data_IF_044785263035
#
_entry.id   IF_044785263035
#
_cell.length_a   1.000
_cell.length_b   1.000
_cell.length_c   1.000
_cell.angle_alpha   90.00
_cell.angle_beta   90.00
_cell.angle_gamma   90.00
#
_symmetry.space_group_name_H-M   'P 1'
#
loop_
_entity.id
_entity.type
_entity.pdbx_description
1 polymer ?
#
# COMPACT_ATOMS: atom_id res chain seq x y z
N UNK A 1 -4.43 -25.66 14.64
CA UNK A 1 -3.73 -25.29 13.29
C UNK A 1 -3.04 -26.11 12.70
N UNK A 2 -3.15 -26.63 11.49
CA UNK A 2 -2.37 -27.68 10.62
C UNK A 2 -1.67 -26.94 9.78
N UNK A 3 -0.54 -28.07 9.27
CA UNK A 3 0.20 -26.97 8.26
C UNK A 3 0.05 -26.60 7.21
N UNK A 4 -1.42 -27.03 6.41
CA UNK A 4 -2.20 -26.39 5.69
C UNK A 4 -2.58 -24.68 5.98
N UNK A 5 -2.76 -24.90 7.36
CA UNK A 5 -3.51 -23.31 7.69
C UNK A 5 -2.17 -22.35 7.43
N UNK A 6 -0.94 -22.68 8.28
CA UNK A 6 0.32 -21.90 8.22
C UNK A 6 0.39 -21.31 6.62
N UNK A 7 0.21 -22.26 5.68
CA UNK A 7 0.74 -22.35 4.53
C UNK A 7 -0.13 -20.68 3.48
N UNK A 8 -1.31 -21.38 3.95
CA UNK A 8 -2.02 -20.24 3.47
C UNK A 8 -1.94 -18.76 4.11
N UNK A 9 -1.79 -18.37 5.22
CA UNK A 9 -1.42 -17.26 5.89
C UNK A 9 0.36 -17.18 5.40
N UNK A 10 0.78 -17.52 5.04
CA UNK A 10 1.86 -17.24 4.23
C UNK A 10 2.25 -17.24 2.62
N UNK A 11 1.01 -17.36 2.04
CA UNK A 11 0.52 -17.13 0.96
C UNK A 11 -0.49 -15.95 0.92
N UNK A 12 -0.91 -15.67 1.85
CA UNK A 12 -1.65 -14.57 1.92
C UNK A 12 -0.72 -13.43 1.90
N UNK A 13 0.17 -13.73 3.29
CA UNK A 13 1.25 -12.65 3.41
C UNK A 13 1.98 -12.24 1.99
N UNK A 14 2.52 -13.10 1.26
CA UNK A 14 2.75 -12.95 -0.29
C UNK A 14 2.67 -12.07 -1.46
N UNK A 15 1.00 -12.70 -1.13
CA UNK A 15 -0.17 -11.98 -2.09
C UNK A 15 -0.25 -10.90 -2.29
N UNK A 16 -0.52 -10.38 -0.78
CA UNK A 16 -0.53 -9.36 -0.43
C UNK A 16 0.95 -7.69 -0.57
N UNK A 17 2.09 -8.43 -0.24
CA UNK A 17 2.87 -7.66 -0.57
C UNK A 17 3.41 -7.64 -1.95
N UNK A 18 2.98 -9.18 -2.72
CA UNK A 18 3.24 -9.04 -4.10
C UNK A 18 2.12 -7.15 -4.80
N UNK A 19 1.26 -7.46 -4.59
CA UNK A 19 0.15 -6.26 -5.12
C UNK A 19 0.75 -5.06 -4.38
N UNK A 20 0.93 -4.84 -2.99
CA UNK A 20 1.40 -3.44 -2.52
C UNK A 20 2.76 -3.38 -3.65
N UNK A 21 3.55 -3.73 -3.67
CA UNK A 21 5.05 -3.59 -4.33
C UNK A 21 4.72 -3.42 -6.04
N UNK A 22 4.01 -4.15 -6.43
CA UNK A 22 3.39 -4.05 -7.53
C UNK A 22 2.56 -2.45 -7.97
N UNK A 23 1.61 -2.16 -7.35
CA UNK A 23 1.40 -1.07 -7.14
C UNK A 23 2.18 0.27 -6.61
N UNK A 24 3.31 0.14 -6.00
CA UNK A 24 4.22 1.05 -5.61
C UNK A 24 5.22 1.06 -7.25
N UNK A 25 5.51 -0.23 -7.87
CA UNK A 25 6.13 -0.15 -9.12
C UNK A 25 5.56 0.98 -9.94
N UNK A 26 4.40 0.36 -10.46
CA UNK A 26 3.40 1.06 -11.06
C UNK A 26 2.82 2.73 -10.56
N UNK A 27 2.93 3.25 -9.24
CA UNK A 27 3.57 4.33 -8.95
C UNK A 27 4.46 5.29 -9.56
N UNK A 28 5.48 4.49 -9.34
CA UNK A 28 6.67 5.16 -9.78
C UNK A 28 7.20 5.20 -11.23
N UNK A 29 6.58 4.10 -12.22
CA UNK A 29 6.80 3.77 -13.44
C UNK A 29 5.58 4.48 -14.28
N UNK A 30 4.52 4.96 -14.02
CA UNK A 30 3.22 5.83 -14.78
C UNK A 30 3.64 6.81 -14.39
N UNK A 31 3.41 7.19 -15.85
CA UNK A 31 3.33 9.01 -15.88
C UNK A 31 2.57 9.43 -15.37
N UNK A 32 3.16 11.18 -14.22
CA UNK A 32 2.59 11.27 -13.39
C UNK A 32 2.70 12.86 -13.12
N UNK A 33 1.44 13.55 -12.80
CA UNK A 33 1.63 15.21 -12.73
C UNK A 33 2.06 15.73 -11.56
N UNK A 34 3.22 16.95 -11.52
CA UNK A 34 3.71 17.27 -10.43
C UNK A 34 2.96 18.47 -10.00
N UNK A 35 2.28 18.58 -8.70
CA UNK A 35 1.24 19.49 -8.80
C UNK A 35 2.23 20.04 -7.19
N UNK A 36 2.08 21.56 -7.18
CA UNK A 36 2.71 22.34 -6.42
C UNK A 36 2.14 21.78 -4.35
N UNK A 37 2.76 21.86 -3.53
CA UNK A 37 2.45 21.56 -1.80
C UNK A 37 1.56 23.21 -1.69
N UNK A 38 0.34 23.12 -1.24
CA UNK A 38 0.02 24.05 -0.47
C UNK A 38 -0.34 24.26 0.68
N UNK A 39 1.44 23.36 1.84
CA UNK A 39 1.49 24.20 2.77
C UNK A 39 2.75 24.35 2.74
N UNK A 40 3.42 25.73 3.53
CA UNK A 40 4.52 26.21 3.49
C UNK A 40 5.89 25.23 3.95
N UNK A 41 5.35 24.33 4.82
CA UNK A 41 6.08 23.84 5.72
C UNK A 41 6.06 21.90 5.47
N UNK A 42 5.76 21.67 3.82
CA UNK A 42 5.55 20.55 3.40
C UNK A 42 6.32 20.71 2.13
N UNK A 43 6.39 19.17 1.31
CA UNK A 43 7.23 19.17 0.23
C UNK A 43 6.59 20.33 -0.68
N UNK A 44 7.70 20.22 -1.58
CA UNK A 44 7.15 21.44 -2.91
C UNK A 44 6.27 21.14 -3.66
N UNK A 45 6.69 20.08 -4.05
CA UNK A 45 5.95 19.13 -5.26
C UNK A 45 5.11 17.76 -5.10
N UNK A 46 4.08 17.29 -5.28
CA UNK A 46 3.33 15.80 -5.25
C UNK A 46 3.80 15.31 -6.30
N UNK A 47 3.99 14.48 -6.47
CA UNK A 47 3.94 13.26 -7.53
C UNK A 47 2.80 12.83 -7.64
N UNK A 48 1.80 13.20 -8.38
CA UNK A 48 -0.22 12.25 -8.63
C UNK A 48 -0.19 11.89 -10.21
N UNK A 49 -0.26 10.17 -9.40
CA UNK A 49 -0.97 9.37 -10.76
C UNK A 49 -1.74 8.47 -9.88
N UNK A 50 -2.42 8.46 -8.99
CA UNK A 50 -3.31 7.65 -7.78
C UNK A 50 -4.75 6.97 -9.13
N UNK A 51 -4.85 7.84 -9.85
CA UNK A 51 -5.69 7.22 -11.23
C UNK A 51 -5.64 6.40 -11.94
N UNK A 52 -4.32 6.80 -12.40
CA UNK A 52 -4.54 5.84 -13.56
C UNK A 52 -3.73 4.61 -13.23
N UNK A 53 -3.24 4.83 -12.03
CA UNK A 53 -1.99 3.30 -11.57
C UNK A 53 -3.86 2.44 -10.95
N UNK A 54 -4.71 3.17 -10.53
CA UNK A 54 -5.75 2.51 -9.75
C UNK A 54 -6.85 2.23 -11.42
N UNK A 55 -7.20 2.37 -12.22
CA UNK A 55 -7.35 2.24 -13.86
C UNK A 55 -6.28 0.95 -14.31
N UNK A 56 -4.97 1.00 -14.01
CA UNK A 56 -4.34 0.45 -14.55
C UNK A 56 -3.81 -1.32 -13.87
N UNK A 57 -4.38 -1.40 -12.81
CA UNK A 57 -4.52 -2.47 -11.75
C UNK A 57 -5.77 -2.91 -11.69
N UNK A 58 -7.11 -2.61 -11.55
CA UNK A 58 -8.21 -2.86 -11.53
C UNK A 58 -8.53 -3.53 -12.93
N UNK A 59 -8.10 -3.14 -13.98
CA UNK A 59 -8.05 -3.72 -15.64
C UNK A 59 -6.91 -4.91 -15.37
N UNK A 60 -6.14 -4.56 -15.07
CA UNK A 60 -4.87 -6.02 -15.14
C UNK A 60 -5.68 -7.28 -14.50
N UNK A 61 -6.59 -6.81 -13.19
CA UNK A 61 -7.01 -7.73 -12.34
C UNK A 61 -8.05 -8.34 -13.30
N UNK A 62 -9.48 -8.01 -13.25
CA UNK A 62 -10.02 -8.01 -13.94
C UNK A 62 -9.98 -8.83 -15.37
N UNK A 63 -8.75 -8.84 -16.25
CA UNK A 63 -8.16 -9.71 -17.27
C UNK A 63 -7.67 -10.90 -16.82
N UNK A 64 -6.86 -10.96 -15.65
CA UNK A 64 -6.58 -11.87 -15.59
C UNK A 64 -7.14 -13.03 -14.49
N UNK A 65 -8.77 -12.60 -14.39
CA UNK A 65 -9.20 -13.51 -13.38
C UNK A 65 -10.10 -13.88 -15.26
N UNK A 66 -10.37 -12.90 -15.90
CA UNK A 66 -11.72 -13.64 -17.01
C UNK A 66 -10.67 -14.02 -17.78
N UNK A 67 -9.57 -13.71 -18.51
CA UNK A 67 -9.35 -14.26 -19.80
C UNK A 67 -8.17 -15.45 -19.06
N UNK A 68 -7.09 -14.89 -18.66
CA UNK A 68 -6.40 -15.95 -18.44
C UNK A 68 -6.64 -16.71 -17.45
N UNK A 69 -7.59 -16.76 -16.76
CA UNK A 69 -7.98 -17.66 -15.83
C UNK A 69 -6.78 -18.11 -14.44
N UNK A 70 -5.96 -17.35 -14.60
CA UNK A 70 -4.57 -17.44 -13.74
C UNK A 70 -5.14 -17.24 -12.05
N UNK A 71 -6.24 -16.49 -11.69
CA UNK A 71 -6.60 -16.06 -10.35
C UNK A 71 -7.56 -17.05 -10.10
N UNK A 72 -7.63 -17.65 -9.39
CA UNK A 72 -9.26 -18.20 -8.42
C UNK A 72 -9.89 -17.49 -7.70
N UNK A 73 -10.98 -16.70 -8.16
CA UNK A 73 -11.98 -15.97 -6.96
C UNK A 73 -12.24 -16.55 -6.25
N UNK A 74 -12.77 -17.99 -6.18
CA UNK A 74 -13.38 -18.44 -4.97
C UNK A 74 -12.23 -18.68 -3.76
N UNK A 75 -10.46 -18.72 -3.96
CA UNK A 75 -9.61 -18.63 -3.64
C UNK A 75 -9.36 -17.51 -2.72
N UNK A 76 -9.37 -16.18 -3.35
CA UNK A 76 -9.22 -14.53 -2.84
C UNK A 76 -10.09 -14.20 -2.01
N UNK A 77 -11.58 -14.86 -2.35
CA UNK A 77 -12.60 -14.47 -1.20
C UNK A 77 -12.16 -15.45 -0.22
N UNK A 78 -11.57 -16.37 0.10
CA UNK A 78 -11.61 -17.70 1.32
C UNK A 78 -10.22 -16.59 1.62
N UNK A 79 -9.33 -15.92 1.16
CA UNK A 79 -7.91 -15.53 1.59
C UNK A 79 -8.21 -13.78 2.29
N UNK A 80 -9.83 -13.72 2.19
CA UNK A 80 -10.31 -12.04 2.13
C UNK A 80 -9.61 -11.61 3.51
N UNK A 81 -9.84 -12.05 4.54
CA UNK A 81 -9.35 -11.91 6.39
C UNK A 81 -8.58 -12.22 5.95
N UNK A 82 -7.38 -12.97 5.32
CA UNK A 82 -5.89 -13.64 5.97
C UNK A 82 -5.60 -12.29 5.15
N UNK A 83 -5.65 -11.38 3.85
CA UNK A 83 -5.14 -10.53 3.23
C UNK A 83 -4.76 -9.05 4.30
N UNK A 84 -6.46 -8.71 5.25
CA UNK A 84 -6.84 -7.82 5.77
C UNK A 84 -5.68 -7.73 7.06
N UNK A 85 -5.59 -9.02 7.59
CA UNK A 85 -4.67 -8.97 8.39
C UNK A 85 -3.21 -9.00 8.03
N UNK A 86 -2.45 -9.59 7.08
CA UNK A 86 -1.66 -9.42 6.65
C UNK A 86 -0.97 -7.84 5.98
N UNK A 87 -2.36 -7.27 5.81
CA UNK A 87 -2.14 -5.49 5.43
C UNK A 87 -1.60 -5.01 6.46
N UNK A 88 -2.29 -5.27 7.43
CA UNK A 88 -2.46 -4.34 9.11
C UNK A 88 -0.77 -4.67 9.65
N UNK A 89 -0.38 -6.11 9.45
CA UNK A 89 1.21 -6.41 9.81
C UNK A 89 1.98 -5.49 9.13
N UNK A 90 1.65 -5.44 7.43
CA UNK A 90 2.68 -4.58 6.78
C UNK A 90 2.81 -3.28 7.01
N UNK A 91 1.74 -2.63 7.49
CA UNK A 91 1.62 -1.25 7.91
C UNK A 91 2.07 -1.43 9.48
N UNK A 92 1.91 -1.99 10.34
CA UNK A 92 2.89 -2.08 11.44
C UNK A 92 4.16 -2.44 11.07
N UNK A 93 4.61 -2.93 10.28
CA UNK A 93 6.37 -3.48 9.98
C UNK A 93 6.41 -2.09 9.27
N UNK A 94 5.73 -0.98 8.15
CA UNK A 94 5.94 -0.10 8.13
C UNK A 94 5.78 1.28 8.96
N UNK A 95 5.21 0.75 9.89
CA UNK A 95 5.71 1.80 11.48
C UNK A 95 6.85 2.04 11.49
N UNK A 96 7.49 0.35 12.54
CA UNK A 96 8.91 0.49 12.45
C UNK A 96 9.38 0.64 12.35
N UNK A 97 9.77 0.28 10.92
CA UNK A 97 10.71 1.02 9.70
C UNK A 97 10.97 2.42 9.59
N UNK A 98 10.13 3.06 9.37
CA UNK A 98 9.78 4.86 8.90
C UNK A 98 9.14 5.38 9.90
N UNK A 99 8.51 5.12 10.94
CA UNK A 99 8.63 5.96 11.91
C UNK A 99 9.05 5.89 13.21
N UNK A 100 9.55 4.60 13.77
CA UNK A 100 10.14 4.82 14.98
C UNK A 100 11.36 4.85 15.16
N UNK A 101 12.30 4.56 14.39
CA UNK A 101 14.10 5.50 14.17
C UNK A 101 14.01 6.83 14.64
N UNK A 102 12.96 7.49 14.16
CA UNK A 102 13.51 8.78 14.52
C UNK A 102 12.92 9.50 16.27
N UNK A 103 13.66 10.13 16.34
CA UNK A 103 13.79 10.77 18.21
C UNK A 103 11.64 10.99 18.06
N UNK A 104 11.84 10.77 19.66
CA UNK A 104 10.32 11.12 19.69
C UNK A 104 10.01 12.95 20.14
N UNK A 105 9.03 13.04 19.23
CA UNK A 105 8.69 14.17 19.27
C UNK A 105 7.49 14.94 20.28
N UNK A 106 6.35 13.90 20.78
CA UNK A 106 5.33 14.21 21.76
C UNK A 106 5.29 13.96 23.01
N UNK A 107 4.61 13.85 24.08
CA UNK A 107 5.05 13.64 25.33
C UNK A 107 4.64 12.11 25.92
N UNK A 108 4.12 11.72 24.58
CA UNK A 108 3.38 9.81 24.77
C UNK A 108 4.40 9.31 23.37
N UNK A 109 4.63 8.09 23.90
CA UNK A 109 4.91 7.17 22.96
C UNK A 109 3.64 7.14 21.42
N UNK A 110 2.50 6.17 22.45
CA UNK A 110 1.55 6.36 21.50
C UNK A 110 0.81 7.57 20.86
N UNK A 111 0.97 8.40 21.07
CA UNK A 111 0.87 9.92 20.14
C UNK A 111 1.70 9.91 19.17
N UNK A 112 2.99 9.56 19.33
CA UNK A 112 4.27 9.60 18.16
C UNK A 112 3.99 8.24 16.67
N UNK A 113 2.96 7.24 17.79
CA UNK A 113 2.86 5.92 16.96
C UNK A 113 1.53 6.82 15.87
N UNK A 114 0.55 7.45 16.38
CA UNK A 114 -0.61 7.66 15.97
C UNK A 114 -0.41 8.86 14.95
N UNK A 115 0.45 10.21 15.59
CA UNK A 115 0.92 11.54 14.58
C UNK A 115 1.87 11.04 13.79
N UNK A 116 2.75 9.70 13.65
CA UNK A 116 3.84 9.91 12.96
C UNK A 116 5.03 10.99 13.54
N UNK A 117 6.43 10.54 13.71
CA UNK A 117 7.53 11.07 13.87
C UNK A 117 7.93 12.21 12.70
N UNK A 118 7.99 11.23 11.40
CA UNK A 118 8.99 11.99 10.41
C UNK A 118 7.77 12.79 9.53
N UNK A 119 8.46 14.15 9.50
CA UNK A 119 7.23 15.21 8.77
C UNK A 119 7.43 14.78 7.18
N UNK A 120 6.40 14.37 6.51
CA UNK A 120 5.93 14.22 5.24
C UNK A 120 7.18 13.48 4.20
N UNK A 121 7.77 12.13 4.73
CA UNK A 121 8.85 11.35 4.03
C UNK A 121 8.65 11.45 2.76
N UNK A 122 10.07 11.51 2.06
CA UNK A 122 9.88 11.92 0.62
C UNK A 122 10.98 10.69 0.48
N UNK A 123 10.73 9.90 -0.81
CA UNK A 123 11.91 8.79 -1.43
C UNK A 123 11.57 8.87 -2.88
N UNK A 124 13.31 8.59 -3.37
CA UNK A 124 13.82 8.25 -4.65
C UNK A 124 13.35 9.98 -5.17
N UNK A 125 14.31 10.77 -5.02
CA UNK A 125 14.71 12.07 -5.49
C UNK A 125 13.12 13.02 -5.56
N UNK A 126 12.65 12.51 -4.57
CA UNK A 126 11.10 12.77 -4.19
C UNK A 126 10.01 12.08 -5.01
N UNK A 127 10.37 11.57 -5.99
CA UNK A 127 9.17 10.65 -6.94
C UNK A 127 8.18 10.21 -5.77
N UNK A 128 8.52 9.55 -4.30
CA UNK A 128 7.53 8.76 -3.61
C UNK A 128 7.40 9.82 -2.20
N UNK A 129 6.18 10.52 -2.22
CA UNK A 129 5.80 10.45 -0.43
C UNK A 129 5.11 9.64 0.39
N UNK A 130 5.41 9.31 0.87
CA UNK A 130 5.00 8.43 1.80
C UNK A 130 3.23 8.22 2.41
N UNK A 131 3.00 9.63 2.31
CA UNK A 131 1.46 9.57 2.47
C UNK A 131 0.66 9.26 1.42
N UNK A 132 1.21 9.75 0.10
CA UNK A 132 0.57 9.27 -0.83
C UNK A 132 0.48 7.95 -1.52
N UNK A 133 1.90 7.25 -1.24
CA UNK A 133 1.93 6.19 -1.33
C UNK A 133 0.76 5.03 -0.66
N UNK A 134 0.56 5.73 0.62
CA UNK A 134 -0.31 5.07 1.13
C UNK A 134 -2.00 4.91 1.24
N UNK A 135 -2.18 6.15 0.94
CA UNK A 135 -3.61 6.54 0.19
C UNK A 135 -3.68 5.48 -1.01
N UNK A 136 -2.50 5.54 -1.90
CA UNK A 136 -3.18 4.70 -3.34
C UNK A 136 -2.65 3.40 -3.02
N UNK A 137 -2.18 2.67 -2.11
CA UNK A 137 -1.91 1.34 -1.70
C UNK A 137 -3.63 1.24 -1.16
N UNK A 138 -3.72 2.17 0.08
CA UNK A 138 -4.81 1.29 0.46
C UNK A 138 -6.36 1.36 -0.58
N UNK A 139 -6.19 2.59 -1.68
CA UNK A 139 -7.63 3.05 -2.21
C UNK A 139 -7.42 1.44 -3.40
N UNK A 140 -6.46 1.63 -3.60
CA UNK A 140 -6.37 0.69 -4.85
C UNK A 140 -6.66 -0.98 -4.25
N UNK A 141 -6.26 -0.89 -2.89
CA UNK A 141 -6.49 -2.59 -1.99
C UNK A 141 -8.25 -2.53 -1.30
N UNK A 142 -9.10 -1.55 -1.57
CA UNK A 142 -10.35 -1.43 -0.94
C UNK A 142 -10.71 -1.73 -2.26
N UNK A 143 -10.36 -1.02 -3.62
CA UNK A 143 -11.26 -0.90 -4.49
C UNK A 143 -11.26 -2.55 -5.27
N UNK A 144 -9.98 -3.12 -4.83
CA UNK A 144 -10.19 -4.85 -5.52
C UNK A 144 -10.69 -5.71 -4.72
N UNK A 145 -10.82 -5.20 -2.62
CA UNK A 145 -11.66 -6.13 -2.44
C UNK A 145 -13.11 -6.04 -2.95
N UNK A 146 -13.73 -4.60 -3.67
CA UNK A 146 -15.10 -3.97 -4.20
C UNK A 146 -15.84 -5.31 -5.54
N UNK A 147 -14.28 -5.54 -6.34
CA UNK A 147 -14.43 -6.15 -7.52
C UNK A 147 -14.60 -7.56 -7.36
N UNK A 148 -14.15 -7.97 -5.62
CA UNK A 148 -14.19 -9.73 -5.57
C UNK A 148 -15.17 -9.98 -4.75
#
# INVERSE_FOLDING_TARGET
MTNLDLNEWFFAFIHISFIYTFITLLHLVVPAHHVRGYVHDGPSFYRLNGLRVLFIVSLSFIISIEYFQFVNIQYLIKLRIKHAVCACLLGLIFTFIVVLPYKQKSSSFWLDIYLGRLKNPQWFFNCVDGKILLYIIGGIGLELNLIL
#
